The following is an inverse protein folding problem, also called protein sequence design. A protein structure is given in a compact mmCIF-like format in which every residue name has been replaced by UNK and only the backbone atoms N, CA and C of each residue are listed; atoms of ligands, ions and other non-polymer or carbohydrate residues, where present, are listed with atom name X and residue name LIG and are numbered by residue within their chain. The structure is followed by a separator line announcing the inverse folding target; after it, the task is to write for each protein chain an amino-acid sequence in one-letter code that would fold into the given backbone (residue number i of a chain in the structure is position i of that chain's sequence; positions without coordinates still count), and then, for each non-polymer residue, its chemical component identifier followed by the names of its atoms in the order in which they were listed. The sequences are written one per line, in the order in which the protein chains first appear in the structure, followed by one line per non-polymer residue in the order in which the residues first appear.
data_IF_137107195276
#
_entry.id   IF_137107195276
#
_cell.length_a   1.000
_cell.length_b   1.000
_cell.length_c   1.000
_cell.angle_alpha   90.00
_cell.angle_beta   90.00
_cell.angle_gamma   90.00
#
_symmetry.space_group_name_H-M   'P 1'
#
loop_
_entity.id
_entity.type
_entity.pdbx_description
1 polymer ?
#
# COMPACT_ATOMS: atom_id res chain seq x y z
N UNK A 1 0.50 17.22 5.72
CA UNK A 1 -0.47 15.88 5.46
C UNK A 1 -0.57 15.73 6.88
N UNK A 2 -1.52 15.53 7.49
CA UNK A 2 -1.78 15.12 9.00
C UNK A 2 -1.28 13.34 9.28
N UNK A 3 -0.20 13.22 10.32
CA UNK A 3 0.48 12.07 10.53
C UNK A 3 -0.82 11.18 11.20
N UNK A 4 -0.83 9.74 10.44
CA UNK A 4 -1.70 8.89 11.31
C UNK A 4 -0.95 8.36 12.32
N UNK A 5 -1.81 8.77 13.39
CA UNK A 5 -1.53 7.94 14.80
C UNK A 5 -1.11 6.70 14.81
N UNK A 6 0.17 6.42 15.83
CA UNK A 6 0.59 4.71 15.23
C UNK A 6 -0.48 3.99 16.33
N UNK A 7 -1.13 4.28 17.03
CA UNK A 7 -2.20 3.73 17.67
C UNK A 7 -3.85 3.25 16.78
N UNK A 8 -3.70 3.94 15.36
CA UNK A 8 -4.47 3.32 14.29
C UNK A 8 -4.02 2.95 13.24
N UNK A 9 -3.03 2.20 13.11
CA UNK A 9 -2.38 1.00 12.62
C UNK A 9 -2.34 0.07 13.18
N UNK A 10 -3.17 -0.93 12.05
CA UNK A 10 -3.05 -2.27 12.57
C UNK A 10 -1.90 -3.27 12.16
N UNK A 11 -2.18 -4.26 12.62
CA UNK A 11 -0.82 -5.48 12.51
C UNK A 11 -0.87 -5.69 11.35
N UNK A 12 0.23 -5.87 10.76
CA UNK A 12 0.25 -6.41 9.42
C UNK A 12 0.14 -8.07 9.41
N UNK A 13 -0.70 -8.12 8.23
CA UNK A 13 -1.24 -9.29 7.68
C UNK A 13 0.54 -10.93 7.56
N UNK A 14 0.07 -12.01 7.93
CA UNK A 14 1.18 -13.00 8.30
C UNK A 14 1.50 -13.23 6.94
N UNK A 15 1.08 -12.91 5.62
CA UNK A 15 0.85 -13.43 4.67
C UNK A 15 1.89 -12.04 4.37
N UNK A 16 2.33 -11.29 4.70
CA UNK A 16 2.94 -9.73 3.63
C UNK A 16 4.40 -9.80 4.02
N UNK A 17 5.10 -10.15 3.20
CA UNK A 17 6.90 -9.68 3.50
C UNK A 17 7.34 -8.82 4.04
N UNK A 18 6.84 -7.76 3.63
CA UNK A 18 7.19 -6.27 4.13
C UNK A 18 7.00 -6.08 5.52
N UNK A 19 7.58 -6.12 6.32
CA UNK A 19 7.83 -5.53 7.70
C UNK A 19 7.33 -3.84 7.94
N UNK A 20 7.62 -3.43 7.30
CA UNK A 20 7.51 -1.98 6.77
C UNK A 20 5.44 -1.73 6.77
N UNK A 21 4.89 -2.70 5.85
CA UNK A 21 3.59 -2.54 5.72
C UNK A 21 2.74 -2.16 6.77
N UNK A 22 2.88 -0.82 7.11
CA UNK A 22 1.89 -0.04 8.29
C UNK A 22 0.12 -0.16 7.71
N UNK A 23 -0.45 -0.67 8.74
CA UNK A 23 -1.81 -1.12 7.86
C UNK A 23 -2.48 0.03 8.45
N UNK A 24 -2.98 0.88 7.48
CA UNK A 24 -4.32 1.72 7.40
C UNK A 24 -5.47 1.40 7.19
N UNK A 25 -5.82 0.06 6.46
CA UNK A 25 -6.81 -0.82 5.88
C UNK A 25 -6.45 -1.71 6.07
N UNK A 26 -7.29 -2.88 6.73
CA UNK A 26 -7.69 -4.63 5.86
C UNK A 26 -8.46 -3.95 4.44
N UNK A 27 -8.66 -5.21 3.71
CA UNK A 27 -9.49 -5.23 2.56
C UNK A 27 -9.68 -6.87 2.67
N UNK A 28 -10.13 -7.24 4.04
CA UNK A 28 -10.27 -8.75 4.28
C UNK A 28 -9.69 -9.64 4.24
N UNK A 29 -8.34 -9.42 4.74
CA UNK A 29 -7.55 -10.04 5.17
C UNK A 29 -6.34 -9.92 3.65
N UNK A 30 -6.85 -9.67 2.26
CA UNK A 30 -6.35 -9.48 1.38
C UNK A 30 -5.44 -8.84 0.45
N UNK A 31 -5.46 -7.31 1.09
CA UNK A 31 -4.32 -6.38 1.03
C UNK A 31 -4.40 -5.47 1.97
N UNK A 32 -3.02 -4.85 1.93
CA UNK A 32 -2.15 -3.88 2.81
C UNK A 32 -1.84 -2.32 1.92
N UNK A 33 -1.80 -1.78 2.70
CA UNK A 33 -1.34 -0.44 1.96
C UNK A 33 -0.45 0.15 3.73
N UNK A 34 0.84 0.36 3.20
CA UNK A 34 2.28 1.00 3.99
C UNK A 34 2.96 1.97 3.53
N UNK A 35 3.42 2.82 4.34
CA UNK A 35 4.53 3.89 3.90
C UNK A 35 6.37 3.30 3.54
N UNK A 36 6.81 3.40 2.52
CA UNK A 36 8.22 2.75 2.17
C UNK A 36 8.46 3.51 3.57
N UNK A 37 9.93 3.22 3.63
CA UNK A 37 11.14 3.50 4.48
C UNK A 37 11.76 4.82 4.44
N UNK A 38 12.18 4.83 2.56
CA UNK A 38 12.74 5.72 2.25
C UNK A 38 11.80 5.31 1.11
N UNK A 39 11.99 7.02 0.61
CA UNK A 39 11.27 7.42 -0.36
C UNK A 39 12.11 7.13 -1.69
N UNK A 40 11.40 5.82 -2.71
CA UNK A 40 12.21 5.74 -4.25
C UNK A 40 11.72 6.04 -5.20
N UNK A 41 12.99 6.83 -5.90
CA UNK A 41 12.66 7.85 -7.30
C UNK A 41 12.14 6.52 -8.14
N UNK A 42 11.08 7.00 -9.00
CA UNK A 42 10.41 6.36 -10.23
C UNK A 42 9.77 7.41 -10.97
N UNK A 43 10.21 7.64 -12.29
CA UNK A 43 9.20 8.35 -13.33
C UNK A 43 8.96 9.86 -13.06
N UNK A 44 10.51 10.30 -12.53
CA UNK A 44 10.16 11.91 -11.90
C UNK A 44 9.43 12.17 -10.77
N UNK A 45 8.90 11.37 -10.05
CA UNK A 45 8.97 11.60 -8.45
C UNK A 45 9.20 10.10 -7.69
N UNK A 46 9.10 10.36 -6.23
CA UNK A 46 9.28 9.72 -5.47
C UNK A 46 8.14 8.95 -4.77
N UNK A 47 8.43 7.24 -5.24
CA UNK A 47 6.87 6.33 -4.58
C UNK A 47 7.34 6.59 -3.07
N UNK A 48 6.43 6.72 -1.90
CA UNK A 48 6.54 7.04 -1.08
C UNK A 48 5.36 5.57 -0.07
N UNK A 49 4.68 5.28 -0.80
CA UNK A 49 3.77 4.23 -0.83
C UNK A 49 3.86 2.93 -1.17
N UNK A 50 3.24 2.14 -0.64
CA UNK A 50 3.48 0.74 -1.19
C UNK A 50 2.03 -0.06 -0.79
N UNK A 51 1.46 -0.49 -1.98
CA UNK A 51 0.10 -1.38 -1.98
C UNK A 51 0.59 -2.74 -2.12
N UNK A 52 0.18 -3.68 -1.42
CA UNK A 52 0.36 -5.10 -1.42
C UNK A 52 -0.87 -5.86 -1.54
N UNK A 53 -1.11 -7.03 -2.48
CA UNK A 53 -1.95 -7.50 -2.53
C UNK A 53 -1.94 -9.44 -2.69
N UNK A 54 -2.29 -10.38 -1.57
CA UNK A 54 -2.53 -11.77 -1.31
C UNK A 54 -3.33 -12.30 -2.44
N UNK A 55 -2.27 -12.77 -3.47
CA UNK A 55 -2.61 -13.49 -4.46
C UNK A 55 -2.28 -14.80 -4.85
N UNK A 56 -2.19 -15.42 -2.87
CA UNK A 56 -1.55 -16.85 -2.92
C UNK A 56 -2.56 -17.58 -3.23
N UNK A 57 -3.67 -17.41 -3.23
CA UNK A 57 -4.94 -18.09 -3.12
C UNK A 57 -5.45 -18.35 -4.73
N UNK A 58 -4.43 -17.59 -5.54
CA UNK A 58 -4.77 -17.85 -7.17
C UNK A 58 -3.41 -18.25 -7.68
N UNK A 59 -2.45 -18.69 -6.62
CA UNK A 59 -1.43 -19.56 -7.28
C UNK A 59 -0.35 -18.61 -7.26
N UNK A 60 -0.25 -17.02 -7.12
CA UNK A 60 0.77 -16.24 -7.59
C UNK A 60 1.47 -16.13 -6.36
N UNK A 61 2.55 -14.89 -6.97
CA UNK A 61 3.35 -14.43 -5.70
C UNK A 61 2.56 -13.57 -5.03
N UNK A 62 2.96 -12.63 -3.77
CA UNK A 62 2.37 -11.27 -3.59
C UNK A 62 2.36 -10.01 -4.55
N UNK A 63 1.88 -9.27 -5.18
CA UNK A 63 1.78 -8.27 -5.39
C UNK A 63 1.82 -7.24 -5.19
N UNK A 64 2.95 -6.25 -5.23
CA UNK A 64 3.69 -5.57 -4.62
C UNK A 64 3.39 -4.05 -6.04
N UNK A 65 2.96 -3.21 -5.55
CA UNK A 65 2.97 -1.93 -6.32
C UNK A 65 3.41 -0.57 -5.06
N UNK A 66 4.43 0.20 -5.74
CA UNK A 66 4.90 0.99 -5.20
C UNK A 66 4.02 2.43 -5.68
N UNK A 67 3.68 3.35 -5.26
CA UNK A 67 3.31 4.21 -5.68
C UNK A 67 3.10 5.92 -4.95
N UNK A 68 3.67 6.76 -5.66
CA UNK A 68 3.42 8.01 -5.07
C UNK A 68 2.35 8.45 -4.50
N UNK A 69 2.46 9.99 -4.28
CA UNK A 69 0.81 11.05 -3.74
C UNK A 69 0.41 10.97 -5.31
N UNK A 70 1.07 11.41 -6.09
CA UNK A 70 0.26 11.34 -7.53
C UNK A 70 -0.94 10.07 -8.09
N UNK A 71 0.03 9.25 -8.30
CA UNK A 71 -0.86 7.58 -8.66
C UNK A 71 -1.57 7.82 -7.77
N UNK A 72 -1.92 7.92 -6.15
CA UNK A 72 -2.96 7.08 -5.53
C UNK A 72 -4.48 8.55 -6.03
N UNK A 73 -3.95 9.71 -5.89
CA UNK A 73 -4.52 10.62 -6.16
C UNK A 73 -5.07 10.54 -7.86
N UNK A 74 -4.69 9.74 -8.66
CA UNK A 74 -5.28 9.82 -10.25
C UNK A 74 -6.25 8.41 -9.88
N UNK A 75 -5.50 7.71 -9.27
CA UNK A 75 -6.37 6.24 -8.72
C UNK A 75 -7.82 6.54 -8.48
N UNK A 76 -7.64 7.50 -6.78
CA UNK A 76 -9.02 8.05 -6.73
C UNK A 76 -10.06 8.81 -7.50
N UNK A 77 -9.61 9.53 -8.61
CA UNK A 77 -10.45 10.31 -9.46
C UNK A 77 -11.01 9.08 -10.45
N UNK A 78 -10.05 7.74 -11.19
CA UNK A 78 -10.43 7.19 -11.97
C UNK A 78 -11.61 6.46 -11.09
N UNK A 79 -11.70 5.95 -9.82
CA UNK A 79 -12.51 5.01 -9.26
C UNK A 79 -13.57 5.97 -9.21
N UNK A 80 -13.85 6.84 -9.22
CA UNK A 80 -14.93 7.99 -8.99
C UNK A 80 -16.06 7.86 -10.30
N UNK A 81 -15.54 7.71 -11.27
CA UNK A 81 -16.07 7.27 -12.77
C UNK A 81 -16.30 6.24 -12.41
N UNK A 82 -16.67 5.21 -11.79
CA UNK A 82 -16.78 3.56 -12.22
C UNK A 82 -18.14 3.34 -11.19
#
# INVERSE_FOLDING_TARGET
MAEIPEEQWNKRPLWCPWEDCKYMKDMQGKACVGKLPLPQPHDGDFNTHRFCLDTVETHGEIFDLQINHTDAYLFTLLLKDI
#
